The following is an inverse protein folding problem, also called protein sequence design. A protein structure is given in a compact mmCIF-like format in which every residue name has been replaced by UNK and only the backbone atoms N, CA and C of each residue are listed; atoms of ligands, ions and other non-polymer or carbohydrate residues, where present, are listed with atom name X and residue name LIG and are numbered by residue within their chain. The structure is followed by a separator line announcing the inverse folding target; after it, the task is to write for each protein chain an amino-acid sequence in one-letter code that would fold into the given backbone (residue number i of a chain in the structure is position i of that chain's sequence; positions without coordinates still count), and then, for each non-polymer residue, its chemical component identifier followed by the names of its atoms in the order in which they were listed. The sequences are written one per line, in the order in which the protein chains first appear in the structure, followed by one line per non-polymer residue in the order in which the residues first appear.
data_IF_920540107677
#
_entry.id   IF_920540107677
#
_cell.length_a   1.000
_cell.length_b   1.000
_cell.length_c   1.000
_cell.angle_alpha   90.00
_cell.angle_beta   90.00
_cell.angle_gamma   90.00
#
_symmetry.space_group_name_H-M   'P 1'
#
loop_
_entity.id
_entity.type
_entity.pdbx_description
1 polymer ?
#
# COMPACT_ATOMS: atom_id res chain seq x y z
N UNK A 1 -18.29 -13.92 -4.87
CA UNK A 1 -17.26 -15.05 -5.13
C UNK A 1 -16.71 -14.67 -6.20
N UNK A 2 -15.46 -14.91 -6.33
CA UNK A 2 -14.54 -15.15 -7.88
C UNK A 2 -15.35 -15.82 -8.65
N UNK A 3 -15.73 -15.50 -9.93
CA UNK A 3 -16.64 -16.85 -10.91
C UNK A 3 -14.98 -16.97 -12.01
N UNK A 4 -15.08 -17.89 -11.84
CA UNK A 4 -13.31 -18.45 -13.24
C UNK A 4 -14.41 -18.64 -14.33
N UNK A 5 -14.29 -18.59 -15.89
CA UNK A 5 -14.79 -18.48 -16.92
C UNK A 5 -13.40 -19.44 -17.66
N UNK A 6 -13.67 -20.34 -18.21
CA UNK A 6 -12.89 -21.15 -18.94
C UNK A 6 -13.52 -21.65 -20.63
N UNK A 7 -12.93 -21.34 -21.39
CA UNK A 7 -12.85 -21.33 -23.06
C UNK A 7 -12.12 -22.18 -23.51
N UNK A 8 -12.37 -23.58 -24.02
CA UNK A 8 -11.10 -24.48 -24.85
C UNK A 8 -11.56 -24.43 -26.73
N UNK A 9 -10.80 -24.23 -27.23
CA UNK A 9 -10.92 -23.46 -28.68
C UNK A 9 -9.96 -24.44 -29.67
N UNK A 10 -10.72 -24.82 -30.39
CA UNK A 10 -10.56 -25.32 -31.96
C UNK A 10 -10.74 -24.78 -33.26
N UNK A 11 -9.51 -24.93 -33.87
CA UNK A 11 -9.68 -24.48 -34.69
C UNK A 11 -10.38 -25.56 -36.16
N UNK A 12 -10.74 -24.96 -37.30
CA UNK A 12 -10.98 -26.03 -38.54
C UNK A 12 -9.29 -26.40 -38.86
N UNK A 13 -9.02 -27.55 -39.45
CA UNK A 13 -7.87 -28.08 -39.97
C UNK A 13 -7.31 -26.89 -41.34
N UNK A 14 -7.99 -26.16 -41.80
CA UNK A 14 -7.35 -25.66 -42.71
C UNK A 14 -7.11 -24.01 -42.31
N UNK A 15 -6.82 -23.64 -40.82
CA UNK A 15 -6.73 -22.41 -40.32
C UNK A 15 -5.02 -22.28 -40.21
N UNK A 16 -4.70 -21.59 -40.62
CA UNK A 16 -2.69 -21.25 -40.26
C UNK A 16 -2.66 -21.27 -39.20
N UNK A 17 -1.42 -21.42 -39.10
CA UNK A 17 -0.60 -21.37 -37.69
C UNK A 17 -0.52 -19.94 -37.19
N UNK A 18 -0.04 -19.58 -38.06
CA UNK A 18 0.04 -17.36 -37.97
C UNK A 18 -1.31 -17.14 -37.65
N UNK A 19 -2.40 -17.64 -37.97
CA UNK A 19 -3.89 -16.48 -37.65
C UNK A 19 -4.14 -17.20 -35.84
N UNK A 20 -4.10 -18.99 -35.92
CA UNK A 20 -3.86 -19.11 -34.59
C UNK A 20 -3.14 -18.73 -33.49
N UNK A 21 -1.83 -17.77 -33.66
CA UNK A 21 -1.12 -16.88 -33.68
C UNK A 21 -1.62 -15.76 -32.93
N UNK A 22 -2.11 -15.25 -33.68
CA UNK A 22 -2.41 -13.75 -33.86
C UNK A 22 -3.78 -13.80 -32.92
N UNK A 23 -4.59 -15.05 -33.07
CA UNK A 23 -5.91 -14.63 -32.27
C UNK A 23 -5.28 -14.81 -30.63
N UNK A 24 -4.35 -16.05 -30.58
CA UNK A 24 -3.76 -15.88 -28.75
C UNK A 24 -3.00 -14.99 -28.33
N UNK A 25 -2.25 -14.15 -29.67
CA UNK A 25 -2.04 -12.98 -28.98
C UNK A 25 -2.91 -11.71 -28.42
N UNK A 26 -4.10 -11.38 -29.63
CA UNK A 26 -5.14 -10.51 -29.45
C UNK A 26 -5.71 -11.01 -28.04
N UNK A 27 -6.01 -12.16 -27.50
CA UNK A 27 -7.13 -12.63 -27.04
C UNK A 27 -6.36 -12.52 -25.58
N UNK A 28 -5.06 -12.84 -25.22
CA UNK A 28 -4.35 -12.25 -24.08
C UNK A 28 -4.43 -10.59 -23.73
N UNK A 29 -4.71 -10.40 -24.70
CA UNK A 29 -4.80 -8.43 -24.18
C UNK A 29 -5.94 -8.16 -23.64
N UNK A 30 -6.94 -8.90 -23.51
CA UNK A 30 -8.25 -8.47 -23.07
C UNK A 30 -7.85 -8.82 -21.52
N UNK A 31 -6.75 -9.53 -20.66
CA UNK A 31 -6.14 -9.34 -19.20
C UNK A 31 -6.48 -7.87 -18.94
N UNK A 32 -6.36 -7.25 -20.02
CA UNK A 32 -6.24 -5.10 -19.50
C UNK A 32 -7.67 -4.34 -19.24
N UNK A 33 -8.33 -5.95 -19.61
CA UNK A 33 -9.81 -4.80 -19.03
C UNK A 33 -9.97 -5.10 -17.59
N UNK A 34 -11.00 -3.86 -17.07
CA UNK A 34 -11.07 -3.58 -15.40
C UNK A 34 -11.83 -4.76 -15.47
N UNK A 35 -12.84 -5.68 -15.97
CA UNK A 35 -13.74 -6.45 -15.52
C UNK A 35 -13.10 -7.88 -15.37
N UNK A 36 -11.72 -7.73 -15.54
CA UNK A 36 -11.12 -9.18 -15.79
C UNK A 36 -10.23 -8.83 -14.09
N UNK A 37 -10.70 -9.66 -13.55
CA UNK A 37 -9.81 -9.89 -11.97
C UNK A 37 -9.44 -9.63 -11.39
N UNK A 38 -8.13 -8.73 -11.29
CA UNK A 38 -6.85 -8.11 -11.01
C UNK A 38 -5.79 -8.77 -11.95
N UNK A 39 -6.21 -8.33 -13.56
CA UNK A 39 -5.60 -8.71 -14.71
C UNK A 39 -5.43 -10.46 -14.96
N UNK A 40 -6.28 -11.61 -13.96
CA UNK A 40 -6.48 -12.64 -14.25
C UNK A 40 -6.47 -13.14 -15.26
N UNK A 41 -5.88 -13.40 -17.00
CA UNK A 41 -6.34 -14.09 -17.94
C UNK A 41 -5.40 -14.66 -18.37
N UNK A 42 -4.94 -15.69 -19.03
CA UNK A 42 -4.02 -16.78 -19.30
C UNK A 42 -5.08 -17.50 -20.74
N UNK A 43 -4.22 -17.37 -21.96
CA UNK A 43 -4.44 -17.94 -22.91
C UNK A 43 -3.07 -19.42 -22.79
N UNK A 44 -3.79 -20.45 -22.71
CA UNK A 44 -2.64 -21.88 -22.87
C UNK A 44 -2.85 -22.57 -23.92
N UNK A 45 -1.63 -23.26 -24.66
CA UNK A 45 -1.85 -23.94 -25.94
C UNK A 45 -0.17 -23.88 -26.64
N UNK A 46 -0.40 -24.47 -27.58
CA UNK A 46 -0.76 -25.74 -28.12
C UNK A 46 -1.08 -26.63 -27.29
N UNK A 47 -1.97 -27.08 -27.13
CA UNK A 47 -2.40 -28.40 -26.07
C UNK A 47 -0.93 -28.84 -26.03
N UNK A 48 -0.62 -29.39 -25.15
CA UNK A 48 0.27 -30.38 -25.01
C UNK A 48 -0.40 -32.28 -24.73
N UNK A 49 -1.27 -32.42 -24.69
CA UNK A 49 -1.97 -33.63 -24.55
C UNK A 49 -2.02 -34.46 -25.97
N UNK A 50 -0.99 -35.71 -25.69
CA UNK A 50 -0.74 -36.76 -26.53
C UNK A 50 -1.50 -38.37 -26.13
N UNK A 51 -2.24 -38.41 -27.30
CA UNK A 51 -2.27 -38.28 -28.77
C UNK A 51 -3.74 -37.32 -28.35
N UNK A 52 -4.03 -36.26 -29.62
CA UNK A 52 -4.63 -34.68 -29.19
C UNK A 52 -5.80 -35.47 -28.65
N UNK A 53 -6.91 -36.41 -29.40
CA UNK A 53 -8.03 -36.85 -29.21
C UNK A 53 -8.33 -37.06 -28.15
N UNK A 54 -7.43 -36.96 -27.05
CA UNK A 54 -7.87 -36.99 -25.53
C UNK A 54 -7.91 -35.78 -24.89
N UNK A 55 -7.80 -34.64 -25.87
CA UNK A 55 -7.91 -33.12 -25.51
C UNK A 55 -9.43 -33.02 -26.34
N UNK A 56 -10.03 -33.85 -26.81
CA UNK A 56 -10.77 -33.83 -27.98
C UNK A 56 -10.51 -33.11 -29.24
N UNK A 57 -9.33 -32.74 -29.74
CA UNK A 57 -8.57 -31.96 -30.43
C UNK A 57 -9.16 -30.33 -30.17
N UNK A 58 -9.15 -30.17 -28.62
CA UNK A 58 -8.91 -28.42 -28.93
C UNK A 58 -7.31 -28.29 -28.49
N UNK A 59 -7.34 -27.30 -29.26
CA UNK A 59 -5.69 -27.10 -29.71
C UNK A 59 -5.46 -25.54 -28.20
N UNK A 60 -6.40 -24.58 -27.64
CA UNK A 60 -5.75 -23.82 -27.11
C UNK A 60 -6.78 -23.53 -25.88
N UNK A 61 -6.70 -23.01 -25.19
CA UNK A 61 -7.67 -22.85 -23.49
C UNK A 61 -7.69 -21.62 -23.16
N UNK A 62 -8.55 -20.78 -22.65
CA UNK A 62 -8.64 -19.53 -22.24
C UNK A 62 -8.87 -19.73 -20.70
N UNK A 63 -8.36 -19.67 -19.53
CA UNK A 63 -9.18 -19.36 -18.05
C UNK A 63 -9.06 -17.48 -17.62
N UNK A 64 -10.17 -17.18 -17.27
CA UNK A 64 -9.82 -15.79 -16.59
C UNK A 64 -11.05 -15.95 -14.99
N UNK A 65 -10.80 -15.05 -14.75
CA UNK A 65 -10.98 -14.69 -13.16
C UNK A 65 -12.15 -12.99 -13.08
N UNK A 66 -13.45 -12.91 -12.74
CA UNK A 66 -14.11 -12.03 -12.67
C UNK A 66 -14.98 -12.07 -11.04
N UNK A 67 -15.39 -11.00 -11.04
CA UNK A 67 -15.39 -10.84 -9.53
C UNK A 67 -16.93 -11.42 -9.15
N UNK A 68 -17.59 -11.47 -10.53
CA UNK A 68 -18.80 -11.62 -10.56
C UNK A 68 -19.33 -11.65 -11.27
N UNK A 69 -20.55 -12.49 -11.49
CA UNK A 69 -21.55 -12.77 -12.46
C UNK A 69 -21.29 -11.20 -13.77
N UNK A 70 -21.90 -10.16 -13.36
CA UNK A 70 -21.93 -8.97 -13.36
C UNK A 70 -20.57 -8.89 -14.58
N UNK A 71 -19.61 -8.81 -14.05
CA UNK A 71 -17.90 -8.70 -14.43
C UNK A 71 -17.54 -9.07 -15.78
N UNK A 72 -18.52 -10.88 -15.60
CA UNK A 72 -18.01 -11.72 -16.57
C UNK A 72 -18.93 -11.20 -18.05
N UNK A 73 -20.29 -10.72 -17.90
CA UNK A 73 -21.22 -10.22 -18.48
C UNK A 73 -21.01 -8.94 -19.21
N UNK A 74 -19.73 -8.12 -18.18
CA UNK A 74 -19.19 -6.92 -18.64
C UNK A 74 -17.97 -7.30 -19.82
N UNK A 75 -17.03 -8.63 -19.27
CA UNK A 75 -16.04 -8.81 -20.42
C UNK A 75 -16.33 -9.39 -21.74
N UNK A 76 -17.74 -10.22 -21.14
CA UNK A 76 -18.72 -10.75 -22.94
C UNK A 76 -18.83 -9.57 -23.93
N UNK A 77 -19.36 -8.52 -23.04
CA UNK A 77 -20.10 -7.27 -24.03
C UNK A 77 -18.82 -6.48 -24.61
N UNK A 78 -18.01 -5.94 -23.66
CA UNK A 78 -16.95 -5.45 -24.22
C UNK A 78 -16.20 -5.69 -25.75
N UNK A 79 -16.42 -3.71 -26.26
CA UNK A 79 -15.70 -3.88 -27.09
C UNK A 79 -14.62 -5.01 -28.41
N UNK A 80 -13.55 -5.04 -27.21
CA UNK A 80 -12.28 -5.49 -27.50
C UNK A 80 -12.48 -6.98 -27.42
N UNK A 81 -13.05 -7.96 -26.44
CA UNK A 81 -13.85 -9.12 -27.00
C UNK A 81 -14.23 -9.16 -28.02
N UNK A 82 -15.80 -8.76 -28.31
CA UNK A 82 -16.46 -8.81 -29.51
C UNK A 82 -15.42 -8.48 -30.81
N UNK A 83 -14.61 -7.65 -30.95
CA UNK A 83 -13.42 -7.71 -32.08
C UNK A 83 -12.62 -8.77 -32.26
N UNK A 84 -12.24 -9.10 -30.96
CA UNK A 84 -11.37 -10.46 -31.35
C UNK A 84 -12.07 -11.75 -31.22
N UNK A 85 -13.23 -11.77 -30.90
CA UNK A 85 -13.68 -13.19 -31.22
C UNK A 85 -14.60 -13.13 -32.71
N UNK A 86 -14.99 -12.02 -33.19
CA UNK A 86 -15.77 -12.09 -34.40
C UNK A 86 -14.44 -12.02 -35.84
N UNK A 87 -13.57 -11.39 -35.49
CA UNK A 87 -12.74 -11.16 -36.05
C UNK A 87 -11.65 -12.29 -36.44
N UNK A 88 -11.30 -13.48 -35.26
CA UNK A 88 -10.25 -14.00 -35.03
C UNK A 88 -10.41 -15.65 -35.12
N UNK A 89 -12.09 -15.63 -33.93
CA UNK A 89 -12.48 -17.38 -33.39
C UNK A 89 -13.48 -17.17 -34.49
N UNK A 90 -15.09 -16.90 -34.62
CA UNK A 90 -15.79 -17.45 -35.24
C UNK A 90 -16.13 -17.45 -36.96
N UNK A 91 -15.39 -17.39 -37.34
CA UNK A 91 -15.09 -17.56 -38.51
C UNK A 91 -14.03 -18.66 -38.76
N UNK A 92 -13.39 -19.15 -38.22
CA UNK A 92 -12.14 -19.79 -38.05
C UNK A 92 -12.26 -21.58 -37.47
N UNK A 93 -13.15 -21.41 -36.47
CA UNK A 93 -12.92 -22.11 -35.38
C UNK A 93 -14.17 -23.11 -35.88
N UNK A 94 -13.54 -24.72 -35.65
CA UNK A 94 -14.28 -26.20 -35.64
C UNK A 94 -15.31 -26.26 -34.38
N UNK A 95 -14.68 -26.00 -33.50
CA UNK A 95 -15.00 -26.26 -32.12
C UNK A 95 -15.51 -25.30 -31.02
N UNK A 96 -16.05 -24.82 -30.50
CA UNK A 96 -15.72 -24.01 -29.16
C UNK A 96 -16.59 -24.57 -27.62
N UNK A 97 -15.49 -25.00 -26.65
CA UNK A 97 -16.49 -25.38 -25.36
C UNK A 97 -16.25 -24.21 -23.93
N UNK A 98 -17.36 -23.51 -23.72
CA UNK A 98 -17.45 -22.63 -22.51
C UNK A 98 -17.87 -23.54 -21.21
N UNK A 99 -16.88 -23.24 -19.51
CA UNK A 99 -17.16 -23.67 -18.67
C UNK A 99 -16.93 -23.01 -17.38
N UNK A 100 -18.06 -22.42 -17.08
CA UNK A 100 -17.82 -21.45 -16.20
C UNK A 100 -18.26 -22.13 -14.27
N UNK A 101 -17.79 -21.45 -13.50
CA UNK A 101 -18.40 -21.83 -12.13
C UNK A 101 -17.95 -20.68 -11.31
N UNK A 102 -18.75 -20.22 -10.21
CA UNK A 102 -18.20 -20.06 -9.38
C UNK A 102 -17.44 -20.75 -7.91
N UNK A 103 -16.45 -20.23 -7.67
CA UNK A 103 -15.52 -20.76 -6.72
C UNK A 103 -16.45 -20.88 -4.84
N UNK A 104 -16.20 -22.17 -4.78
CA UNK A 104 -16.66 -22.27 -3.19
C UNK A 104 -15.71 -21.20 -2.23
N UNK A 105 -16.75 -20.47 -1.05
CA UNK A 105 -16.42 -19.81 -0.32
C UNK A 105 -14.55 -19.98 0.06
N UNK A 106 -14.73 -21.49 0.66
CA UNK A 106 -13.52 -22.42 1.06
C UNK A 106 -12.09 -22.75 0.64
N UNK A 107 -12.39 -22.30 -0.85
CA UNK A 107 -11.71 -22.52 -1.89
C UNK A 107 -11.22 -21.25 -2.62
N UNK A 108 -11.75 -19.88 -2.01
CA UNK A 108 -11.82 -18.35 -2.95
C UNK A 108 -9.76 -18.01 -2.30
N UNK A 109 -9.16 -18.78 -1.54
CA UNK A 109 -7.32 -18.59 -0.99
C UNK A 109 -6.76 -19.16 -2.79
N UNK A 110 -7.52 -20.51 -3.00
CA UNK A 110 -6.68 -20.32 -4.32
C UNK A 110 -6.77 -19.56 -5.27
N UNK A 111 -7.70 -18.83 -5.54
CA UNK A 111 -7.96 -17.96 -6.39
C UNK A 111 -7.84 -16.59 -5.81
N UNK A 112 -6.56 -16.48 -4.91
CA UNK A 112 -5.97 -15.18 -4.46
C UNK A 112 -4.60 -15.12 -4.14
N UNK A 113 -3.98 -14.69 -5.86
CA UNK A 113 -2.58 -15.33 -6.12
C UNK A 113 -1.81 -13.65 -5.44
N UNK A 114 -2.33 -13.12 -4.81
CA UNK A 114 -1.80 -11.70 -3.82
C UNK A 114 -1.10 -12.41 -2.39
N UNK A 115 0.05 -12.58 -2.41
CA UNK A 115 0.79 -12.96 -1.47
C UNK A 115 0.80 -12.59 0.07
N UNK A 116 0.09 -11.16 0.03
CA UNK A 116 -0.03 -10.08 1.16
C UNK A 116 -1.16 -10.10 2.05
N UNK A 117 -0.72 -10.74 2.72
CA UNK A 117 -2.04 -10.78 4.05
C UNK A 117 -2.93 -9.86 4.31
N UNK A 118 -4.31 -9.77 4.48
CA UNK A 118 -5.41 -8.87 4.84
C UNK A 118 -5.18 -8.19 6.19
N UNK A 119 -5.32 -7.42 6.21
CA UNK A 119 -5.52 -6.51 7.32
C UNK A 119 -6.89 -6.56 7.94
N UNK A 120 -6.70 -7.11 9.52
CA UNK A 120 -7.92 -7.58 10.13
C UNK A 120 -8.83 -6.41 10.56
N UNK A 121 -10.46 -6.68 10.12
CA UNK A 121 -10.93 -5.90 10.76
C UNK A 121 -11.12 -5.67 12.13
N UNK A 122 -10.66 -4.06 12.43
CA UNK A 122 -10.99 -3.79 14.06
C UNK A 122 -12.03 -2.70 14.36
N UNK A 123 -12.54 -3.05 14.90
CA UNK A 123 -13.79 -2.58 15.50
C UNK A 123 -14.70 -2.29 14.02
N UNK A 124 -14.86 -2.78 13.39
CA UNK A 124 -15.76 -2.87 12.47
C UNK A 124 -15.15 -2.03 10.86
N UNK A 125 -13.85 -1.90 11.32
CA UNK A 125 -13.64 -0.88 9.98
C UNK A 125 -12.04 -1.82 9.75
N UNK A 126 -11.84 -1.64 8.42
CA UNK A 126 -10.97 -2.61 7.54
C UNK A 126 -9.80 -1.31 6.86
N UNK A 127 -8.73 -1.57 6.87
CA UNK A 127 -7.77 -0.91 6.34
C UNK A 127 -7.37 -1.52 5.13
N UNK A 128 -7.98 -0.39 3.97
CA UNK A 128 -8.20 -1.27 2.48
C UNK A 128 -6.66 -1.36 1.94
N UNK A 129 -6.03 -2.56 1.75
CA UNK A 129 -4.90 -2.89 0.70
C UNK A 129 -4.52 -2.15 -0.63
N UNK A 130 -3.20 -1.80 -0.54
CA UNK A 130 -3.01 -1.46 -1.65
C UNK A 130 -3.43 -2.52 -3.13
N UNK A 131 -3.38 -1.96 -4.23
CA UNK A 131 -3.86 -2.97 -5.72
C UNK A 131 -2.28 -4.09 -5.65
N UNK A 132 -1.64 -4.85 -5.28
CA UNK A 132 -0.58 -5.63 -5.67
C UNK A 132 0.62 -5.58 -4.47
N UNK A 133 -0.01 -5.97 -3.20
CA UNK A 133 0.52 -5.40 -1.71
C UNK A 133 1.53 -4.08 -2.02
N UNK A 134 2.60 -4.41 -1.60
CA UNK A 134 3.57 -3.25 -1.74
C UNK A 134 4.69 -4.17 -2.27
N UNK A 135 4.75 -5.08 -3.07
CA UNK A 135 5.72 -5.69 -3.88
C UNK A 135 6.83 -4.74 -5.05
N UNK A 136 6.07 -3.71 -5.24
CA UNK A 136 6.75 -3.11 -5.97
C UNK A 136 8.10 -1.99 -5.47
N UNK A 137 7.62 -1.25 -4.12
CA UNK A 137 8.40 -0.64 -3.19
C UNK A 137 9.46 -1.71 -2.61
N UNK A 138 8.81 -3.11 -2.45
CA UNK A 138 9.74 -4.06 -1.82
C UNK A 138 10.79 -4.56 -2.99
N UNK A 139 10.64 -4.89 -4.21
CA UNK A 139 10.94 -5.00 -5.38
C UNK A 139 12.36 -3.92 -5.65
N UNK A 140 11.60 -2.42 -5.22
CA UNK A 140 12.60 -0.93 -5.38
C UNK A 140 14.26 -1.56 -4.26
N UNK A 141 13.28 -1.49 -3.27
CA UNK A 141 14.70 -1.66 -2.26
C UNK A 141 15.75 -3.09 -2.70
N UNK A 142 14.61 -4.19 -2.74
CA UNK A 142 15.81 -5.81 -2.99
C UNK A 142 16.75 -5.28 -4.16
N UNK A 143 16.56 -4.95 -5.13
CA UNK A 143 17.22 -4.45 -6.45
C UNK A 143 18.25 -3.41 -5.78
N UNK A 144 17.77 -2.55 -5.14
CA UNK A 144 18.95 -0.77 -5.01
C UNK A 144 20.09 -2.11 -3.89
N UNK A 145 19.47 -2.60 -2.65
CA UNK A 145 20.30 -3.26 -1.97
C UNK A 145 21.19 -4.64 -2.41
N UNK A 146 20.98 -5.04 -3.37
CA UNK A 146 22.09 -6.05 -4.09
C UNK A 146 22.71 -5.32 -4.59
N UNK A 147 22.44 -4.11 -5.58
CA UNK A 147 24.03 -3.43 -6.14
C UNK A 147 24.68 -2.52 -4.91
N UNK A 148 24.90 -3.13 -3.41
CA UNK A 148 25.80 -2.54 -2.94
C UNK A 148 26.73 -3.50 -2.04
N UNK A 149 27.84 -3.35 -1.91
CA UNK A 149 28.33 -4.14 -1.88
C UNK A 149 28.96 -4.86 -0.66
N UNK A 150 27.90 -4.58 0.42
CA UNK A 150 28.17 -5.02 1.81
C UNK A 150 26.54 -5.68 2.22
N UNK A 151 25.70 -5.82 1.05
CA UNK A 151 24.34 -6.68 1.67
C UNK A 151 24.46 -7.79 0.57
N UNK A 152 24.17 -8.59 1.31
CA UNK A 152 23.54 -9.42 0.43
C UNK A 152 22.42 -9.87 0.80
N UNK A 153 21.14 -9.51 -0.37
CA UNK A 153 19.72 -9.86 -0.68
C UNK A 153 19.46 -11.14 -1.06
N UNK A 154 18.36 -12.17 -0.03
CA UNK A 154 17.94 -12.89 -0.15
C UNK A 154 16.74 -12.42 -1.24
N UNK A 155 16.68 -13.32 -2.26
CA UNK A 155 15.36 -13.29 -3.45
C UNK A 155 14.66 -14.77 -3.14
N UNK A 156 13.17 -14.79 -3.83
CA UNK A 156 12.07 -15.91 -3.41
C UNK A 156 13.01 -16.72 -4.70
N UNK A 157 13.38 -16.29 -6.07
CA UNK A 157 14.26 -16.47 -7.59
C UNK A 157 15.45 -16.83 -7.21
N UNK A 158 16.28 -17.68 -7.20
CA UNK A 158 17.26 -17.74 -7.79
C UNK A 158 18.19 -16.53 -8.90
N UNK A 159 17.41 -16.41 -9.81
CA UNK A 159 17.73 -15.59 -11.09
C UNK A 159 16.86 -14.24 -10.60
N UNK A 160 17.08 -13.37 -10.19
CA UNK A 160 15.09 -12.39 -10.02
C UNK A 160 15.52 -11.19 -11.23
N UNK A 161 14.24 -11.41 -11.94
CA UNK A 161 13.78 -10.36 -13.13
C UNK A 161 13.62 -9.23 -12.68
N UNK A 162 14.53 -8.12 -12.93
CA UNK A 162 14.02 -6.48 -12.25
C UNK A 162 12.94 -6.02 -12.39
N UNK A 163 12.10 -7.00 -13.77
CA UNK A 163 10.85 -6.19 -14.24
C UNK A 163 9.98 -6.87 -13.36
N UNK A 164 9.80 -8.00 -12.67
CA UNK A 164 8.84 -8.95 -12.09
C UNK A 164 9.12 -8.47 -10.16
N UNK A 165 7.96 -7.76 -9.77
CA UNK A 165 8.29 -7.60 -8.39
C UNK A 165 8.34 -8.93 -7.37
N UNK A 166 7.28 -9.77 -7.92
CA UNK A 166 7.47 -11.18 -7.21
C UNK A 166 8.78 -11.88 -7.15
N UNK A 167 9.47 -11.89 -7.74
CA UNK A 167 11.20 -12.46 -7.87
C UNK A 167 11.83 -11.70 -6.31
N UNK A 168 11.84 -10.52 -6.12
CA UNK A 168 12.26 -9.68 -5.33
C UNK A 168 11.48 -10.21 -3.61
N UNK A 169 10.52 -10.42 -3.55
CA UNK A 169 9.63 -10.26 -2.30
C UNK A 169 8.84 -11.40 -2.23
N UNK A 170 9.51 -11.85 -0.47
CA UNK A 170 9.21 -13.17 -0.38
C UNK A 170 7.18 -12.81 0.16
N UNK A 171 6.46 -13.25 0.72
CA UNK A 171 5.29 -13.01 1.29
C UNK A 171 5.39 -13.12 2.72
N UNK A 172 4.40 -12.05 2.68
CA UNK A 172 4.39 -11.70 4.61
C UNK A 172 3.57 -12.80 5.51
N UNK A 173 3.51 -14.03 4.83
CA UNK A 173 2.83 -15.16 5.62
C UNK A 173 3.85 -15.70 6.46
N UNK A 174 3.39 -16.72 7.06
CA UNK A 174 4.49 -17.80 7.95
C UNK A 174 5.44 -18.10 7.44
N UNK A 175 4.46 -18.94 5.86
CA UNK A 175 5.35 -19.55 5.06
C UNK A 175 6.43 -19.20 4.30
N UNK A 176 5.80 -17.84 4.08
CA UNK A 176 7.05 -16.83 3.32
C UNK A 176 7.87 -16.10 4.26
N UNK A 177 7.81 -16.02 5.31
CA UNK A 177 8.82 -15.31 6.19
C UNK A 177 9.87 -17.04 6.58
N UNK A 178 9.28 -18.00 6.55
CA UNK A 178 10.56 -19.41 7.05
C UNK A 178 11.04 -19.59 5.82
N UNK A 179 10.48 -19.76 4.34
CA UNK A 179 11.07 -19.65 3.16
C UNK A 179 12.58 -19.17 2.84
N UNK A 180 12.63 -17.42 3.61
CA UNK A 180 13.27 -16.17 3.37
C UNK A 180 14.42 -16.93 4.61
N UNK A 181 14.18 -17.22 5.84
CA UNK A 181 15.30 -17.86 6.75
C UNK A 181 15.92 -18.78 6.53
N UNK A 182 15.03 -19.96 5.82
CA UNK A 182 15.65 -21.23 5.26
C UNK A 182 16.43 -21.15 3.85
N UNK A 183 16.35 -19.67 3.41
CA UNK A 183 17.43 -19.34 2.12
C UNK A 183 18.68 -18.29 2.91
N UNK A 184 18.63 -18.15 4.49
CA UNK A 184 19.57 -17.48 4.89
C UNK A 184 19.38 -15.95 5.42
N UNK A 185 18.08 -15.89 5.23
CA UNK A 185 17.79 -14.18 5.34
C UNK A 185 18.38 -14.22 6.95
N UNK A 186 19.22 -13.31 7.33
CA UNK A 186 19.00 -12.75 8.98
C UNK A 186 18.11 -11.57 9.04
N UNK A 187 18.20 -10.53 8.15
CA UNK A 187 17.74 -9.67 8.11
C UNK A 187 16.32 -9.85 6.97
N UNK A 188 14.96 -9.20 7.93
CA UNK A 188 13.57 -8.89 7.19
C UNK A 188 13.54 -7.55 7.23
N UNK A 189 12.99 -7.15 6.12
CA UNK A 189 12.44 -5.71 5.92
C UNK A 189 10.88 -6.01 5.27
N UNK A 190 10.42 -5.28 6.68
CA UNK A 190 8.53 -5.44 6.87
C UNK A 190 8.20 -4.44 6.47
N UNK A 191 8.33 -4.52 4.89
CA UNK A 191 7.73 -3.43 3.93
C UNK A 191 5.98 -3.71 3.58
N UNK A 192 5.36 -4.15 5.02
CA UNK A 192 3.90 -4.89 4.57
C UNK A 192 3.25 -4.00 5.97
N UNK A 193 1.74 -3.45 5.80
CA UNK A 193 1.40 -3.29 6.78
C UNK A 193 1.18 -4.72 7.70
N UNK A 194 2.15 -4.60 9.48
CA UNK A 194 1.90 -5.79 10.70
C UNK A 194 0.85 -4.60 11.42
N UNK A 195 0.22 -6.27 11.89
CA UNK A 195 -1.18 -6.14 12.64
C UNK A 195 -0.97 -7.12 13.71
N UNK A 196 -1.55 -7.17 14.83
CA UNK A 196 -1.38 -8.09 16.02
C UNK A 196 -1.36 -9.56 15.84
N UNK A 197 -2.38 -9.76 14.80
CA UNK A 197 -2.47 -10.92 14.35
C UNK A 197 -1.23 -11.43 13.29
N UNK A 198 -0.39 -10.88 12.78
CA UNK A 198 0.50 -11.01 11.59
C UNK A 198 1.77 -11.97 12.14
N UNK A 199 2.12 -12.67 11.46
CA UNK A 199 2.98 -13.59 11.45
C UNK A 199 4.24 -13.90 12.68
N UNK A 200 4.86 -12.64 12.34
CA UNK A 200 5.90 -11.55 12.81
C UNK A 200 6.03 -11.36 14.16
N UNK A 201 4.40 -11.50 14.93
CA UNK A 201 4.02 -11.26 16.04
C UNK A 201 3.68 -12.61 16.90
N UNK A 202 2.73 -13.58 15.46
CA UNK A 202 1.76 -14.95 16.75
C UNK A 202 2.90 -15.89 16.17
N UNK A 203 3.71 -15.87 15.33
CA UNK A 203 4.06 -17.79 14.98
C UNK A 203 5.30 -18.07 16.13
N UNK A 204 4.89 -18.90 16.73
CA UNK A 204 5.95 -19.88 17.29
C UNK A 204 6.67 -20.43 16.65
N UNK A 205 6.17 -21.06 15.31
CA UNK A 205 7.84 -21.26 14.51
C UNK A 205 9.28 -20.40 14.61
N UNK A 206 8.85 -19.25 14.17
CA UNK A 206 9.38 -17.87 14.58
C UNK A 206 10.59 -18.01 15.73
N UNK A 207 9.83 -18.31 17.20
CA UNK A 207 10.87 -18.33 18.22
C UNK A 207 12.22 -18.84 18.48
N UNK A 208 12.72 -19.84 17.62
CA UNK A 208 13.95 -20.26 18.01
C UNK A 208 14.61 -19.24 16.83
N UNK A 209 14.15 -17.93 16.14
CA UNK A 209 14.92 -17.40 15.47
C UNK A 209 14.70 -15.99 16.02
N UNK A 210 13.91 -15.51 17.44
CA UNK A 210 13.95 -13.99 17.56
C UNK A 210 14.97 -13.11 18.37
N UNK A 211 15.45 -14.00 18.65
CA UNK A 211 17.06 -13.73 18.83
C UNK A 211 17.86 -13.11 18.01
N UNK A 212 17.72 -13.98 16.88
CA UNK A 212 19.35 -13.20 16.01
C UNK A 212 18.64 -13.12 14.87
N UNK A 213 17.65 -13.07 14.45
CA UNK A 213 16.57 -12.69 12.82
C UNK A 213 16.39 -10.90 13.54
N UNK A 214 16.88 -10.07 12.33
CA UNK A 214 16.98 -9.00 12.50
C UNK A 214 15.64 -8.24 11.92
N UNK A 215 14.88 -7.37 12.19
CA UNK A 215 13.61 -6.39 11.25
C UNK A 215 13.64 -5.06 11.49
N UNK A 216 13.85 -4.78 10.24
CA UNK A 216 13.73 -3.36 9.50
C UNK A 216 12.00 -2.83 9.50
N UNK A 217 11.93 -2.37 10.27
CA UNK A 217 9.80 -2.37 10.78
C UNK A 217 9.19 -2.03 11.88
N UNK A 218 7.94 -1.35 12.05
CA UNK A 218 7.20 -1.55 13.36
C UNK A 218 7.23 -2.65 14.24
N UNK A 219 6.48 -2.61 15.39
CA UNK A 219 6.21 -3.39 16.16
C UNK A 219 4.64 -4.14 15.81
N UNK A 220 3.97 -5.03 15.55
CA UNK A 220 3.26 -5.23 15.00
C UNK A 220 1.71 -5.09 15.96
N UNK A 221 1.74 -4.86 17.39
CA UNK A 221 0.72 -4.30 18.48
C UNK A 221 0.88 -2.65 18.29
N UNK A 222 2.17 -2.21 17.81
CA UNK A 222 2.30 -0.97 17.98
C UNK A 222 1.53 -0.78 16.95
N UNK A 223 1.57 -0.94 15.44
CA UNK A 223 1.23 -0.37 14.07
C UNK A 223 -0.70 -0.72 14.61
N UNK A 224 -0.81 -2.28 14.68
CA UNK A 224 -2.04 -2.19 15.53
C UNK A 224 -2.79 -1.39 15.85
N UNK A 225 -2.78 -1.06 16.44
CA UNK A 225 -2.81 0.60 17.72
C UNK A 225 -2.89 1.66 17.29
N UNK A 226 -1.89 2.09 16.22
CA UNK A 226 -1.40 3.47 15.56
C UNK A 226 -1.65 3.37 14.40
N UNK A 227 -2.25 2.55 13.70
CA UNK A 227 -3.25 2.89 12.79
C UNK A 227 -4.47 3.54 12.86
N UNK A 228 -4.80 3.05 13.61
CA UNK A 228 -6.38 4.25 14.54
C UNK A 228 -5.79 5.81 14.68
N UNK A 229 -5.88 6.68 13.45
CA UNK A 229 -5.93 8.37 14.21
C UNK A 229 -6.83 8.87 15.40
N UNK A 230 -7.49 8.57 15.98
CA UNK A 230 -8.43 8.86 17.04
C UNK A 230 -7.23 8.01 18.19
N UNK A 231 -6.58 7.16 18.26
CA UNK A 231 -5.66 6.70 19.16
C UNK A 231 -4.02 7.51 19.07
N UNK A 232 -3.81 7.66 18.44
CA UNK A 232 -2.42 8.74 18.55
C UNK A 232 -3.08 9.82 18.35
N UNK A 233 -4.11 10.37 17.93
CA UNK A 233 -4.54 12.26 18.23
C UNK A 233 -4.43 12.35 20.12
N UNK A 234 -5.22 11.30 20.55
CA UNK A 234 -5.49 11.27 21.64
C UNK A 234 -4.33 11.09 22.71
N UNK A 235 -3.26 9.94 22.45
CA UNK A 235 -1.79 10.22 23.05
C UNK A 235 -1.28 11.16 22.59
N UNK A 236 -0.78 11.97 21.89
CA UNK A 236 -0.40 13.55 21.87
C UNK A 236 -1.02 14.49 22.21
N UNK A 237 -2.52 14.47 22.52
CA UNK A 237 -3.35 15.61 23.06
C UNK A 237 -2.93 15.44 24.40
N UNK A 238 -2.98 14.14 24.71
CA UNK A 238 -2.81 13.65 26.25
C UNK A 238 -1.56 14.06 26.76
N UNK A 239 -0.60 13.94 26.47
CA UNK A 239 0.94 14.24 26.30
C UNK A 239 1.07 16.16 26.36
N UNK A 240 0.22 16.52 25.58
CA UNK A 240 0.56 17.60 25.15
C UNK A 240 1.66 18.75 24.64
N UNK A 241 1.92 19.40 24.28
CA UNK A 241 3.01 20.44 23.81
C UNK A 241 3.14 20.17 22.43
N UNK A 242 1.82 19.43 21.43
CA UNK A 242 1.83 19.30 20.40
C UNK A 242 0.66 20.30 19.28
N UNK A 243 0.98 20.50 18.38
CA UNK A 243 -0.12 21.59 17.45
C UNK A 243 -0.49 20.79 16.45
N UNK A 244 -1.88 20.65 17.04
CA UNK A 244 -2.98 19.90 16.15
C UNK A 244 -3.88 20.47 15.92
N UNK A 245 -4.56 20.06 14.40
CA UNK A 245 -6.02 20.72 13.89
C UNK A 245 -7.16 20.47 15.31
N UNK A 246 -7.97 21.21 15.40
CA UNK A 246 -9.32 20.83 16.19
C UNK A 246 -10.22 19.49 15.62
N UNK A 247 -10.11 18.29 16.16
CA UNK A 247 -10.66 17.54 15.44
C UNK A 247 -11.77 16.82 17.04
N UNK A 248 -12.82 15.70 15.98
CA UNK A 248 -14.00 15.07 16.64
C UNK A 248 -13.60 13.78 15.82
N UNK A 249 -14.80 12.48 16.49
CA UNK A 249 -14.44 11.48 16.20
C UNK A 249 -15.21 10.54 16.49
N UNK A 250 -16.19 9.98 15.29
CA UNK A 250 -17.61 9.75 15.51
C UNK A 250 -17.60 7.75 15.00
N UNK A 251 -18.32 7.14 15.31
CA UNK A 251 -17.99 5.76 15.35
C UNK A 251 -19.35 5.63 14.06
N UNK A 252 -19.76 6.34 13.86
CA UNK A 252 -20.85 6.34 12.91
C UNK A 252 -21.79 7.97 12.62
N UNK A 253 -22.38 8.04 11.79
CA UNK A 253 -23.43 9.35 11.72
C UNK A 253 -24.56 9.33 12.51
N UNK A 254 -25.37 8.68 12.89
CA UNK A 254 -25.61 7.92 14.04
C UNK A 254 -25.71 8.66 15.61
N UNK A 255 -24.23 8.98 15.44
CA UNK A 255 -23.51 9.05 16.77
C UNK A 255 -23.15 10.74 16.49
N UNK A 256 -23.23 11.13 15.33
CA UNK A 256 -22.77 12.71 15.60
C UNK A 256 -23.98 13.29 16.78
N UNK A 257 -22.96 14.04 17.63
CA UNK A 257 -23.66 15.30 18.51
C UNK A 257 -24.16 16.58 18.20
N UNK A 258 -24.52 17.04 18.93
CA UNK A 258 -24.85 18.68 18.91
C UNK A 258 -23.37 19.73 18.96
N UNK A 259 -22.21 19.06 19.13
CA UNK A 259 -20.68 19.36 19.20
C UNK A 259 -20.48 19.53 17.87
N UNK A 260 -21.06 19.11 16.57
CA UNK A 260 -20.91 19.38 15.29
C UNK A 260 -21.15 20.80 14.70
N UNK A 261 -22.80 21.31 15.31
CA UNK A 261 -23.56 22.45 15.09
C UNK A 261 -23.07 23.89 15.15
N UNK A 262 -22.03 23.97 16.24
CA UNK A 262 -21.04 24.85 15.78
C UNK A 262 -20.00 25.38 15.15
N UNK A 263 -19.53 24.27 14.23
CA UNK A 263 -18.52 24.13 13.36
C UNK A 263 -18.15 24.91 12.51
N UNK A 264 -17.15 26.04 12.27
CA UNK A 264 -16.53 26.42 11.84
C UNK A 264 -16.05 25.75 9.91
N UNK A 265 -16.43 26.40 8.98
CA UNK A 265 -16.13 25.48 7.70
C UNK A 265 -15.28 26.24 7.01
N UNK A 266 -14.40 25.67 6.06
CA UNK A 266 -14.20 24.28 5.80
C UNK A 266 -13.94 23.30 6.74
N UNK A 267 -14.52 21.84 6.69
CA UNK A 267 -13.48 21.10 7.50
C UNK A 267 -13.10 19.48 6.52
N UNK A 268 -12.38 18.80 7.04
CA UNK A 268 -11.91 17.42 6.69
C UNK A 268 -12.55 16.50 7.10
N UNK A 269 -13.38 15.75 6.52
CA UNK A 269 -13.82 14.80 7.29
C UNK A 269 -13.19 13.11 6.43
N UNK A 270 -12.65 12.53 7.07
CA UNK A 270 -11.72 11.28 6.99
C UNK A 270 -12.19 10.00 7.54
N UNK A 271 -11.81 9.20 7.05
CA UNK A 271 -11.47 7.63 7.88
C UNK A 271 -10.99 7.56 8.87
N UNK A 272 -10.83 7.45 10.17
CA UNK A 272 -10.12 6.76 11.41
C UNK A 272 -9.05 6.03 11.00
N UNK A 273 -9.30 4.75 10.22
CA UNK A 273 -8.32 3.84 9.84
C UNK A 273 -8.85 4.18 7.69
N UNK A 274 -7.47 5.08 7.31
CA UNK A 274 -7.67 4.52 5.90
C UNK A 274 -6.32 4.84 5.51
N UNK A 275 -6.21 4.84 3.84
CA UNK A 275 -4.95 4.71 3.33
C UNK A 275 -4.45 5.70 2.63
N UNK A 276 -3.71 6.60 2.38
CA UNK A 276 -3.72 7.95 1.45
C UNK A 276 -4.77 8.57 1.51
N UNK A 277 -5.10 9.57 0.83
CA UNK A 277 -6.63 10.42 0.49
C UNK A 277 -7.84 9.30 0.42
N UNK A 278 -7.96 8.00 0.50
CA UNK A 278 -9.08 7.44 0.18
C UNK A 278 -10.13 8.33 1.39
N UNK A 279 -11.21 8.47 0.70
CA UNK A 279 -12.38 8.77 2.10
C UNK A 279 -12.13 9.91 2.55
N UNK A 280 -11.02 10.74 2.16
CA UNK A 280 -11.28 12.49 2.81
C UNK A 280 -11.47 13.17 1.61
N UNK A 281 -12.67 14.03 2.32
CA UNK A 281 -12.94 14.95 1.86
C UNK A 281 -12.81 16.56 2.41
N UNK A 282 -12.81 17.57 1.84
CA UNK A 282 -13.14 18.79 2.17
C UNK A 282 -14.67 19.46 2.31
N UNK A 283 -15.55 19.36 3.33
CA UNK A 283 -16.38 19.71 3.39
C UNK A 283 -16.89 21.15 3.66
N UNK A 284 -17.39 21.82 2.84
CA UNK A 284 -17.81 23.27 2.99
C UNK A 284 -19.10 23.85 3.60
N UNK A 285 -19.90 22.83 4.20
CA UNK A 285 -20.99 23.02 4.93
C UNK A 285 -21.28 21.82 5.70
N UNK A 286 -22.72 22.02 6.69
CA UNK A 286 -23.13 21.03 6.74
C UNK A 286 -23.14 20.15 6.20
N UNK A 287 -24.16 20.11 5.21
CA UNK A 287 -24.93 19.16 3.86
C UNK A 287 -23.69 18.43 3.35
N UNK A 288 -22.88 19.07 2.80
CA UNK A 288 -21.64 18.09 2.11
C UNK A 288 -20.42 17.46 3.17
N UNK A 289 -21.03 17.85 4.79
CA UNK A 289 -20.26 16.83 5.92
C UNK A 289 -21.18 16.21 6.23
N UNK A 290 -22.65 15.94 6.07
CA UNK A 290 -23.95 14.64 6.32
C UNK A 290 -23.93 14.35 5.20
N UNK A 291 -23.71 14.28 4.09
CA UNK A 291 -23.64 13.19 2.96
C UNK A 291 -22.53 12.73 2.69
N UNK A 292 -21.34 13.31 2.88
CA UNK A 292 -19.93 11.92 3.35
C UNK A 292 -19.85 11.50 4.63
N UNK A 293 -20.35 12.02 5.60
CA UNK A 293 -20.34 11.28 6.75
C UNK A 293 -21.38 9.72 6.62
N UNK A 294 -22.25 10.33 5.93
CA UNK A 294 -23.14 8.95 5.93
C UNK A 294 -22.37 8.19 4.48
N UNK A 295 -22.09 8.53 4.18
CA UNK A 295 -21.15 7.59 2.80
C UNK A 295 -20.16 6.77 2.99
N UNK A 296 -19.47 7.34 4.39
CA UNK A 296 -18.60 6.68 5.22
C UNK A 296 -18.87 5.71 5.79
N UNK A 297 -20.07 5.79 6.84
CA UNK A 297 -20.95 5.15 7.67
C UNK A 297 -21.64 4.05 7.02
N UNK A 298 -22.23 3.90 5.85
CA UNK A 298 -22.87 2.70 4.62
C UNK A 298 -21.85 1.75 4.84
N UNK A 299 -20.47 2.00 4.54
CA UNK A 299 -19.00 1.45 4.43
C UNK A 299 -18.36 0.65 5.77
N UNK A 300 -19.41 0.64 6.84
CA UNK A 300 -18.92 0.74 8.23
C UNK A 300 -17.49 1.83 8.88
N UNK A 301 -17.79 2.42 8.08
CA UNK A 301 -16.04 3.68 8.38
C UNK A 301 -16.28 4.10 9.40
N UNK A 302 -15.98 4.12 10.46
CA UNK A 302 -16.07 4.86 11.44
C UNK A 302 -15.05 6.49 11.11
N UNK A 303 -14.82 7.46 11.13
CA UNK A 303 -14.86 9.09 10.79
C UNK A 303 -14.31 9.85 11.63
N UNK A 304 -13.68 11.02 11.56
CA UNK A 304 -13.32 12.02 12.38
C UNK A 304 -13.74 12.94 11.14
N UNK A 305 -13.77 14.34 11.93
CA UNK A 305 -14.17 15.75 11.31
C UNK A 305 -12.65 16.46 11.67
N UNK A 306 -12.08 17.23 11.12
CA UNK A 306 -11.01 17.44 11.46
C UNK A 306 -11.22 19.36 10.84
N UNK A 307 -10.39 20.35 11.79
CA UNK A 307 -10.52 21.28 10.64
C UNK A 307 -9.46 21.73 9.84
N UNK A 308 -10.48 22.34 8.76
CA UNK A 308 -9.50 22.63 7.67
C UNK A 308 -8.27 23.71 7.56
N UNK A 309 -6.97 23.05 7.29
CA UNK A 309 -5.83 23.72 7.69
C UNK A 309 -5.48 24.38 5.80
N UNK A 310 -5.38 26.31 6.07
CA UNK A 310 -5.64 26.67 4.68
C UNK A 310 -3.92 26.71 4.23
N UNK A 311 -2.86 26.76 4.80
CA UNK A 311 -1.91 27.10 3.74
C UNK A 311 -0.83 26.03 3.53
N UNK A 312 0.22 25.94 3.59
CA UNK A 312 1.39 25.25 3.44
C UNK A 312 1.31 23.62 3.82
N UNK A 313 0.76 22.92 2.68
CA UNK A 313 1.12 21.40 3.21
C UNK A 313 2.17 21.09 2.93
N UNK A 314 3.05 19.90 4.35
CA UNK A 314 4.41 19.04 3.90
C UNK A 314 4.38 18.57 4.76
N UNK A 315 5.72 17.33 4.37
CA UNK A 315 6.10 16.23 4.96
C UNK A 315 7.21 15.62 6.11
N UNK A 316 7.53 15.62 6.51
CA UNK A 316 8.71 15.48 7.72
C UNK A 316 9.11 13.82 8.00
N UNK A 317 9.87 13.56 7.25
CA UNK A 317 10.00 11.70 7.60
C UNK A 317 11.19 11.85 8.66
N UNK A 318 10.55 11.21 9.92
CA UNK A 318 11.71 10.55 10.95
C UNK A 318 11.76 9.86 11.00
N UNK A 319 13.75 9.56 11.21
CA UNK A 319 14.15 8.55 11.43
C UNK A 319 14.04 8.17 13.02
N UNK A 320 14.04 6.80 13.26
CA UNK A 320 14.02 6.15 14.27
C UNK A 320 15.80 6.35 15.13
N UNK A 321 15.86 5.74 16.42
CA UNK A 321 17.14 5.81 16.88
C UNK A 321 17.88 4.88 15.99
N UNK A 322 19.32 5.04 16.11
CA UNK A 322 20.27 4.05 15.73
C UNK A 322 20.84 3.24 16.99
N UNK A 323 21.79 1.69 16.24
CA UNK A 323 22.61 1.01 16.97
C UNK A 323 23.52 1.99 17.68
N UNK A 324 23.71 2.86 17.08
CA UNK A 324 25.05 4.29 17.73
C UNK A 324 24.86 5.27 18.39
N UNK A 325 23.46 5.03 18.62
CA UNK A 325 22.73 5.84 19.76
C UNK A 325 22.22 7.61 19.38
N UNK A 326 21.95 7.82 18.13
CA UNK A 326 21.37 8.57 17.74
C UNK A 326 19.69 8.92 18.04
N UNK A 327 19.58 9.56 18.87
CA UNK A 327 17.63 9.91 19.11
C UNK A 327 17.31 9.58 18.06
N UNK A 328 15.58 10.19 18.03
CA UNK A 328 14.58 10.64 16.90
C UNK A 328 15.38 11.60 16.07
N UNK A 329 15.45 11.69 14.73
CA UNK A 329 15.78 12.94 13.94
C UNK A 329 15.47 13.01 12.70
N UNK A 330 14.58 14.06 12.45
CA UNK A 330 13.73 14.50 10.88
C UNK A 330 14.89 14.55 9.97
N UNK A 331 14.36 14.03 8.34
CA UNK A 331 14.79 14.24 7.66
C UNK A 331 14.41 15.84 7.30
N UNK A 332 15.26 16.53 5.66
CA UNK A 332 14.58 17.95 5.37
C UNK A 332 12.93 17.89 5.21
N UNK A 333 12.78 19.39 5.66
CA UNK A 333 11.20 18.86 5.20
C UNK A 333 10.76 18.94 3.52
N UNK A 334 9.85 18.38 3.04
CA UNK A 334 9.27 18.55 1.58
C UNK A 334 7.73 19.20 1.60
N UNK A 335 7.76 20.06 1.03
CA UNK A 335 6.72 20.93 1.12
C UNK A 335 5.47 20.14 -0.19
N UNK A 336 4.83 20.04 -0.01
CA UNK A 336 3.36 20.06 -1.27
C UNK A 336 2.69 20.41 -1.77
N UNK A 337 2.61 20.86 -3.13
CA UNK A 337 1.21 21.72 -3.83
C UNK A 337 0.55 21.13 -4.84
N UNK A 338 -0.30 21.35 -5.72
CA UNK A 338 -0.71 21.41 -6.81
C UNK A 338 -1.98 19.81 -5.98
N UNK A 339 -2.85 20.30 -4.82
CA UNK A 339 -3.89 20.04 -4.29
C UNK A 339 -5.04 19.80 -5.08
N UNK A 340 -5.90 19.07 -5.18
CA UNK A 340 -7.29 18.72 -6.29
C UNK A 340 -8.18 18.98 -4.74
N UNK A 341 -9.07 20.04 -5.20
CA UNK A 341 -10.25 20.82 -4.03
C UNK A 341 -9.42 20.58 -2.43
N UNK A 342 -8.42 21.22 -2.43
CA UNK A 342 -7.68 21.14 -1.24
C UNK A 342 -7.03 20.18 -0.08
N UNK A 343 -7.16 18.80 -0.72
CA UNK A 343 -6.66 17.53 -1.03
C UNK A 343 -5.30 17.32 -1.28
N UNK A 344 -4.29 16.36 -1.07
CA UNK A 344 -3.38 15.97 -1.82
C UNK A 344 -3.28 15.23 -2.88
N UNK A 345 -3.29 14.88 -3.97
CA UNK A 345 -3.49 13.49 -4.86
C UNK A 345 -3.08 12.61 -4.66
N UNK A 346 -3.86 11.59 -4.79
CA UNK A 346 -2.84 10.05 -4.63
C UNK A 346 -2.00 9.52 -5.04
N UNK A 347 -0.81 9.07 -4.52
CA UNK A 347 0.51 9.10 -5.06
C UNK A 347 0.73 7.89 -5.48
N UNK A 348 -0.58 7.44 -6.87
CA UNK A 348 -0.61 6.22 -7.68
C UNK A 348 -1.29 7.15 -9.21
N UNK A 349 -1.65 7.84 -8.87
CA UNK A 349 -2.05 8.82 -10.08
C UNK A 349 -1.83 9.71 -10.50
N UNK A 350 -0.34 10.96 -10.02
CA UNK A 350 0.49 11.79 -9.90
C UNK A 350 1.92 11.49 -9.86
N UNK A 351 2.43 11.80 -10.42
CA UNK A 351 3.97 11.50 -9.90
C UNK A 351 4.58 12.47 -8.57
N UNK A 352 5.42 12.05 -7.44
CA UNK A 352 5.57 12.76 -6.64
C UNK A 352 5.73 14.09 -6.64
N UNK A 353 7.22 14.07 -7.71
CA UNK A 353 7.77 14.93 -8.11
C UNK A 353 6.88 16.38 -9.31
N UNK A 354 5.55 16.03 -9.10
CA UNK A 354 4.74 17.29 -9.81
C UNK A 354 4.18 17.41 -8.94
N UNK A 355 3.85 16.69 -7.63
CA UNK A 355 2.98 17.86 -6.13
C UNK A 355 4.47 18.07 -5.28
N UNK A 356 5.37 17.96 -5.36
CA UNK A 356 6.09 17.78 -3.94
C UNK A 356 7.65 18.37 -4.08
N UNK A 357 8.02 19.33 -3.50
CA UNK A 357 9.37 19.53 -3.59
C UNK A 357 9.93 19.83 -2.29
N UNK A 358 11.44 19.49 -1.92
CA UNK A 358 11.82 20.34 -1.06
C UNK A 358 11.98 21.54 -0.53
N UNK A 359 11.18 21.93 0.59
CA UNK A 359 11.14 23.21 1.34
C UNK A 359 12.56 24.24 1.52
N UNK A 360 12.35 25.09 1.01
CA UNK A 360 13.68 26.02 0.99
C UNK A 360 13.98 26.47 2.74
N UNK A 361 15.22 26.99 3.27
CA UNK A 361 15.60 27.53 4.30
C UNK A 361 15.00 26.91 5.34
N UNK A 362 14.59 25.68 5.03
CA UNK A 362 14.16 24.65 6.78
C UNK A 362 15.13 24.51 7.46
N UNK A 363 16.38 24.87 7.35
CA UNK A 363 17.66 24.60 8.44
C UNK A 363 18.17 25.94 9.25
N UNK A 364 17.29 27.23 8.51
CA UNK A 364 17.57 28.53 9.40
C UNK A 364 16.17 29.09 9.62
N UNK A 365 15.48 28.56 9.09
CA UNK A 365 13.85 29.19 9.46
C UNK A 365 13.27 28.25 10.92
N UNK A 366 13.13 29.62 12.12
CA UNK A 366 12.64 28.98 13.44
C UNK A 366 11.12 27.65 13.10
N UNK A 367 10.82 28.10 12.42
CA UNK A 367 9.23 27.62 12.46
C UNK A 367 9.37 25.95 11.84
N UNK A 368 10.29 25.60 10.88
CA UNK A 368 10.60 24.57 10.24
C UNK A 368 11.15 23.94 11.42
N UNK A 369 12.26 24.84 11.89
CA UNK A 369 12.99 23.71 13.20
C UNK A 369 11.92 23.31 14.27
N UNK A 370 11.34 24.19 14.87
CA UNK A 370 9.85 24.35 15.27
C UNK A 370 9.39 22.75 15.28
N UNK A 371 9.01 22.49 13.99
CA UNK A 371 8.03 22.12 13.21
C UNK A 371 9.00 20.12 13.52
N UNK A 372 10.03 20.70 12.81
CA UNK A 372 11.05 18.91 13.11
C UNK A 372 11.41 18.57 14.23
N UNK A 373 11.74 19.59 15.12
CA UNK A 373 11.63 18.87 16.61
C UNK A 373 10.45 18.79 16.98
N UNK A 374 9.46 18.70 16.97
CA UNK A 374 8.00 18.44 17.51
C UNK A 374 7.56 17.26 16.48
N UNK A 375 7.87 17.15 15.24
CA UNK A 375 7.79 15.64 15.03
C UNK A 375 8.87 14.67 15.43
N UNK A 376 10.00 15.01 15.96
CA UNK A 376 10.64 13.83 16.44
C UNK A 376 10.46 13.51 17.59
N UNK A 377 10.04 14.62 18.37
CA UNK A 377 9.38 14.66 19.81
C UNK A 377 8.17 13.20 19.61
N UNK A 378 7.13 13.60 18.44
CA UNK A 378 6.11 12.99 18.49
C UNK A 378 6.58 11.20 18.27
N UNK A 379 7.62 10.93 17.28
CA UNK A 379 8.18 10.27 17.28
C UNK A 379 8.90 8.97 18.34
N UNK A 380 9.61 9.65 19.05
CA UNK A 380 9.90 9.52 20.33
C UNK A 380 9.14 9.16 21.43
N UNK A 381 7.67 9.74 21.71
CA UNK A 381 6.43 9.57 22.62
C UNK A 381 5.85 7.81 22.50
N UNK A 382 6.03 8.01 20.85
CA UNK A 382 5.40 6.61 20.47
C UNK A 382 6.49 5.37 19.99
N UNK A 383 7.90 5.65 20.33
CA UNK A 383 8.26 4.33 20.51
C UNK A 383 8.75 3.81 19.24
N UNK A 384 8.80 4.79 17.86
CA UNK A 384 8.73 4.43 16.74
C UNK A 384 10.25 3.04 16.51
N UNK A 385 10.01 2.32 15.65
CA UNK A 385 11.39 1.79 15.65
C UNK A 385 11.64 1.62 14.01
N UNK A 386 10.81 2.01 13.31
CA UNK A 386 11.16 2.15 11.72
C UNK A 386 10.79 3.71 11.08
N UNK A 387 11.60 4.13 10.11
CA UNK A 387 11.05 5.45 9.81
C UNK A 387 9.90 5.79 9.38
N UNK A 388 8.86 6.76 9.95
CA UNK A 388 7.51 7.40 9.76
C UNK A 388 7.66 8.43 8.86
N UNK A 389 6.56 8.74 8.44
CA UNK A 389 6.40 10.23 7.68
C UNK A 389 5.22 11.08 8.73
N UNK A 390 5.62 11.96 9.47
CA UNK A 390 4.27 13.29 9.58
C UNK A 390 3.62 14.20 8.38
N UNK A 391 2.81 14.09 8.49
CA UNK A 391 2.43 14.87 7.29
C UNK A 391 1.35 16.43 8.10
N UNK A 392 1.89 17.18 7.77
CA UNK A 392 1.86 18.85 8.34
C UNK A 392 0.81 19.78 7.21
N UNK A 393 0.73 20.48 8.20
CA UNK A 393 0.06 21.83 6.87
C UNK A 393 -0.45 23.08 8.10
N UNK A 394 -0.06 24.13 7.47
CA UNK A 394 0.02 25.34 8.01
C UNK A 394 -1.56 26.34 8.97
N UNK A 395 -1.80 26.71 9.76
CA UNK A 395 -2.75 26.94 9.72
C UNK A 395 -3.85 27.94 8.52
N UNK A 396 -2.86 28.83 8.54
CA UNK A 396 -3.16 29.71 7.51
C UNK A 396 -2.66 29.92 6.40
N UNK A 397 -2.96 30.18 5.18
CA UNK A 397 -1.50 31.01 4.37
C UNK A 397 -1.32 31.98 4.46
N UNK A 398 0.20 31.68 5.35
CA UNK A 398 1.01 32.88 5.73
C UNK A 398 2.26 32.18 5.95
N UNK A 399 3.31 32.65 5.81
CA UNK A 399 4.50 31.84 5.91
C UNK A 399 4.97 32.05 7.53
N UNK A 400 4.43 32.63 8.57
CA UNK A 400 4.53 32.87 9.87
C UNK A 400 3.82 31.88 10.84
N UNK A 401 2.67 31.33 10.14
CA UNK A 401 1.13 30.85 10.67
C UNK A 401 1.76 29.40 10.78
N UNK A 402 2.13 28.56 12.11
CA UNK A 402 2.25 27.50 12.75
C UNK A 402 2.08 26.89 12.02
N UNK A 403 2.58 25.46 11.73
CA UNK A 403 2.31 24.12 11.21
C UNK A 403 1.43 23.30 12.29
N UNK A 404 0.63 22.82 11.84
CA UNK A 404 -0.05 21.32 12.74
C UNK A 404 0.11 20.30 11.79
N UNK A 405 0.24 18.65 13.04
CA UNK A 405 0.35 17.70 12.45
C UNK A 405 -1.02 16.84 12.65
N UNK A 406 -1.22 16.45 11.31
CA UNK A 406 -2.44 16.21 11.19
C UNK A 406 -2.44 14.70 10.78
N UNK A 407 -1.42 14.25 10.48
CA UNK A 407 -1.70 12.48 9.95
C UNK A 407 0.50 11.88 10.27
N UNK A 408 0.04 10.93 11.04
CA UNK A 408 0.47 10.36 11.25
C UNK A 408 1.13 8.95 10.74
N UNK A 409 2.06 8.61 9.34
CA UNK A 409 2.30 7.08 9.07
C UNK A 409 3.16 6.79 9.01
N UNK A 410 2.73 5.27 10.02
CA UNK A 410 3.64 4.23 10.65
C UNK A 410 4.54 3.71 9.45
N UNK A 411 4.04 3.69 8.29
CA UNK A 411 4.93 2.95 7.05
C UNK A 411 4.71 4.22 5.83
N UNK A 412 5.48 4.48 5.59
CA UNK A 412 5.66 5.79 4.25
C UNK A 412 5.81 4.73 2.84
N UNK A 413 5.14 5.14 1.91
CA UNK A 413 5.97 4.52 0.81
C UNK A 413 7.61 4.58 0.72
N UNK A 414 7.77 3.62 0.17
CA UNK A 414 9.23 3.74 0.28
C UNK A 414 9.62 3.32 -1.20
N UNK A 415 8.81 3.67 -2.58
CA UNK A 415 9.55 3.49 -4.08
C UNK A 415 10.47 4.17 -3.99
N UNK A 416 11.13 3.58 -5.60
CA UNK A 416 12.35 4.52 -5.48
C UNK A 416 13.17 4.55 -7.26
N UNK A 417 13.68 4.89 -7.85
CA UNK A 417 14.80 4.72 -8.86
C UNK A 417 15.86 3.54 -8.75
N UNK A 418 15.97 3.09 -10.27
CA UNK A 418 17.04 2.18 -10.63
C UNK A 418 16.67 1.01 -10.81
N UNK A 419 15.04 0.30 -10.47
CA UNK A 419 14.64 -0.44 -11.75
C UNK A 419 14.23 -0.23 -12.87
N UNK A 420 13.97 -0.96 -14.09
CA UNK A 420 13.60 -0.32 -15.30
C UNK A 420 12.12 -0.22 -15.06
N UNK A 421 12.11 1.24 -15.75
CA UNK A 421 11.16 2.04 -15.96
C UNK A 421 10.35 2.27 -14.41
N UNK A 422 11.40 2.66 -13.51
CA UNK A 422 10.95 3.10 -11.69
C UNK A 422 11.83 4.34 -11.97
N UNK A 423 12.59 5.29 -12.94
CA UNK A 423 12.93 6.20 -12.53
C UNK A 423 12.92 7.30 -11.65
N UNK A 424 11.27 7.92 -12.40
CA UNK A 424 10.54 8.63 -11.77
C UNK A 424 9.59 8.26 -10.21
N UNK A 425 9.88 7.49 -9.48
CA UNK A 425 9.44 6.34 -8.74
C UNK A 425 9.90 7.22 -7.26
N UNK A 426 10.42 8.45 -7.41
CA UNK A 426 11.26 8.39 -6.07
C UNK A 426 9.97 8.72 -4.81
N UNK A 427 10.24 7.99 -4.00
CA UNK A 427 8.81 8.45 -2.53
C UNK A 427 9.26 10.25 -1.90
N UNK A 428 8.30 10.75 -1.30
CA UNK A 428 8.66 11.68 -0.58
C UNK A 428 9.99 11.20 0.66
N UNK A 429 10.16 10.33 1.19
CA UNK A 429 11.00 9.99 2.08
C UNK A 429 12.80 9.48 1.32
N UNK A 430 12.16 9.72 -0.16
CA UNK A 430 13.92 10.07 -0.94
C UNK A 430 14.18 10.93 -1.01
N UNK A 431 13.42 11.81 -1.16
CA UNK A 431 13.23 13.39 -1.87
C UNK A 431 13.56 14.49 -0.88
N UNK A 432 13.12 13.91 0.65
CA UNK A 432 13.85 14.53 1.93
C UNK A 432 15.23 14.26 2.03
N UNK A 433 15.51 12.84 1.79
CA UNK A 433 17.12 12.24 1.95
C UNK A 433 18.21 12.77 0.69
N UNK A 434 17.36 13.15 -0.48
CA UNK A 434 18.13 13.74 -1.52
C UNK A 434 18.55 15.10 -1.29
N UNK A 435 17.76 15.97 -0.26
CA UNK A 435 18.39 16.85 0.77
C UNK A 435 19.50 17.04 1.23
N UNK A 436 19.94 15.63 1.89
CA UNK A 436 21.00 15.42 2.84
C UNK A 436 22.32 14.93 2.00
N UNK A 437 22.09 15.14 0.66
CA UNK A 437 22.57 14.99 -0.65
C UNK A 437 22.82 12.84 -0.69
N UNK A 438 21.81 12.39 -0.43
CA UNK A 438 21.54 10.94 -0.21
C UNK A 438 21.03 10.32 -1.72
N UNK A 439 21.51 9.47 -2.49
CA UNK A 439 20.98 8.70 -3.39
C UNK A 439 19.97 7.26 -2.37
N UNK A 440 19.04 6.65 -3.23
CA UNK A 440 18.26 5.96 -2.60
C UNK A 440 19.16 4.61 -1.88
N UNK A 441 20.69 4.21 -2.49
CA UNK A 441 20.97 3.35 -2.05
C UNK A 441 21.73 3.26 -0.94
N UNK A 442 21.84 4.71 -0.59
CA UNK A 442 22.56 5.43 0.71
C UNK A 442 21.07 5.36 2.03
N UNK A 443 20.04 6.22 1.43
CA UNK A 443 18.79 5.79 2.50
C UNK A 443 18.59 4.62 2.75
N UNK A 444 18.38 3.20 1.70
CA UNK A 444 18.09 2.74 2.15
C UNK A 444 19.20 1.74 3.28
N UNK A 445 20.86 1.77 2.90
CA UNK A 445 21.28 1.32 4.13
C UNK A 445 21.76 2.18 5.55
N UNK A 446 21.13 3.52 5.03
CA UNK A 446 20.71 4.12 6.72
C UNK A 446 19.43 3.22 6.82
N UNK A 447 18.11 3.20 6.58
CA UNK A 447 17.20 2.49 7.11
C UNK A 447 17.46 0.91 7.59
N UNK A 448 17.98 0.37 6.80
CA UNK A 448 18.68 -0.95 7.12
C UNK A 448 19.68 -1.09 8.58
N UNK A 449 19.94 -0.04 8.91
CA UNK A 449 20.85 0.39 10.50
C UNK A 449 19.73 0.61 11.39
N UNK A 450 18.14 0.56 11.64
CA UNK A 450 17.62 0.93 12.40
C UNK A 450 16.65 -0.14 12.63
N UNK A 451 17.22 -1.93 12.07
CA UNK A 451 16.66 -2.54 12.69
C UNK A 451 16.45 -2.66 14.16
N UNK A 452 15.70 -3.97 14.79
CA UNK A 452 15.27 -4.64 15.85
C UNK A 452 15.73 -6.11 16.09
N UNK A 453 16.22 -6.39 17.10
CA UNK A 453 15.60 -8.07 16.76
C UNK A 453 13.98 -8.03 16.89
N UNK A 454 14.09 -9.41 16.24
CA UNK A 454 12.27 -10.22 16.12
C UNK A 454 11.56 -9.97 17.57
N UNK A 455 12.16 -10.55 18.89
CA UNK A 455 12.18 -10.55 19.95
C UNK A 455 11.94 -8.94 20.64
N UNK A 456 12.19 -8.00 20.45
CA UNK A 456 12.55 -6.69 20.65
C UNK A 456 11.12 -6.52 19.98
N UNK A 457 11.07 -6.53 18.83
CA UNK A 457 9.66 -6.00 17.81
C UNK A 457 8.89 -6.45 18.29
N UNK A 458 8.37 -7.53 18.70
CA UNK A 458 7.37 -8.35 19.66
C UNK A 458 7.01 -8.08 20.53
N UNK A 459 8.08 -7.44 21.83
CA UNK A 459 7.77 -7.33 22.83
C UNK A 459 7.35 -5.76 23.04
N UNK A 460 7.41 -4.92 21.77
CA UNK A 460 7.02 -3.42 22.02
C UNK A 460 5.18 -3.60 22.25
N UNK A 461 4.89 -2.75 22.70
CA UNK A 461 3.76 -1.95 22.80
C UNK A 461 3.45 -0.55 23.01
N UNK A 462 2.29 -0.45 22.39
CA UNK A 462 1.49 1.09 22.08
C UNK A 462 1.69 1.77 23.38
N UNK A 463 2.28 3.24 23.17
CA UNK A 463 2.28 3.94 24.42
C UNK A 463 0.73 3.45 25.11
N UNK A 464 1.16 3.23 26.78
CA UNK A 464 -0.46 3.45 27.69
C UNK A 464 0.00 4.91 27.80
N UNK A 465 -1.46 5.79 27.41
CA UNK A 465 -1.43 7.23 27.86
C UNK A 465 -1.71 7.00 29.35
N UNK A 466 -2.23 6.16 30.39
CA UNK A 466 -2.22 6.29 31.73
C UNK A 466 -0.92 6.63 32.39
N UNK A 467 0.23 6.06 32.17
CA UNK A 467 1.19 5.71 32.28
C UNK A 467 2.33 6.92 32.41
N UNK A 468 1.87 7.85 31.44
CA UNK A 468 2.17 8.76 31.06
C UNK A 468 2.20 10.32 30.91
N UNK A 469 0.84 10.31 31.82
CA UNK A 469 0.39 11.67 32.59
C UNK A 469 0.56 11.72 33.49
#
# INVERSE_FOLDING_TARGET
MTLVHMVFFRFRADVTQEHKDTFVRELRKLKDLSCVKDNRLIVGGPSVTDPIERSKGFEFALLSYHENRAALDEYQASKEHTWVTQTYLFPFKEDLCRFDFEVAPEDEYMCIFDSALEPPTIDGVRKPKKPGGYQDSGADIGFNLSQCENVEVVTPSKSPNPTNDGDWCFPDTEEGILDAISKGATYLWANTIVFASHPLQTSSRLENYEDRLRVVGQGPLVVDKYDDKQFVNDCLRALGGFTMPRNFTFPSISKLSTEIDDLSYPVVVKPIRGRGSYGVKVCHNKEQLWEHAQGLSSQSMAFMIEEFLQGEEATVTVMPPTQKGQGYWALPVVSRFNHQDGIAPYNGIVAITENSKLASNTATDPIYKRLSAECERAASVLGLTAPIRIDVRRFKDAPDSPFALFDVNMKPNMTGPGRPNRDDQASLTLMAANGLGWDYKKLLRRILGTFSSLKTLRGLKPVDIQDRV
#
